data_IF_576905319178
#
_entry.id   IF_576905319178
#
_cell.length_a   1.000
_cell.length_b   1.000
_cell.length_c   1.000
_cell.angle_alpha   90.00
_cell.angle_beta   90.00
_cell.angle_gamma   90.00
#
_symmetry.space_group_name_H-M   'P 1'
#
loop_
_entity.id
_entity.type
_entity.pdbx_description
1 polymer ?
#
# COMPACT_ATOMS: atom_id res chain seq x y z
N UNK A 1 -12.40 26.48 12.39
CA UNK A 1 -12.98 25.40 12.25
C UNK A 1 -12.31 24.70 10.98
N UNK A 2 -11.19 23.79 11.19
CA UNK A 2 -10.27 23.54 9.62
C UNK A 2 -10.99 23.02 8.41
N UNK A 3 -10.86 23.77 7.29
CA UNK A 3 -11.76 23.67 6.01
C UNK A 3 -11.18 22.23 6.17
N UNK A 4 -12.13 21.21 5.68
CA UNK A 4 -12.17 20.08 5.14
C UNK A 4 -10.89 19.63 4.07
N UNK A 5 -10.41 20.86 3.43
CA UNK A 5 -9.53 20.70 2.16
C UNK A 5 -7.81 20.42 3.06
N UNK A 6 -8.05 20.89 4.51
CA UNK A 6 -6.65 21.07 5.24
C UNK A 6 -6.46 19.80 5.50
N UNK A 7 -7.20 18.92 6.02
CA UNK A 7 -6.72 17.20 6.53
C UNK A 7 -6.69 16.27 5.50
N UNK A 8 -6.98 16.72 4.02
CA UNK A 8 -6.69 15.39 2.69
C UNK A 8 -4.99 15.62 2.61
N UNK A 9 -4.32 14.48 3.24
CA UNK A 9 -2.70 14.31 2.64
C UNK A 9 -2.61 13.66 1.74
N UNK A 10 -3.63 13.15 0.76
CA UNK A 10 -3.30 12.92 -0.69
C UNK A 10 -5.12 12.71 -1.25
N UNK A 11 -4.91 12.50 -2.67
CA UNK A 11 -6.02 12.39 -3.21
C UNK A 11 -6.12 11.60 -4.57
N UNK A 12 -6.50 10.04 -4.82
CA UNK A 12 -6.25 9.47 -5.51
C UNK A 12 -7.22 9.56 -6.53
N UNK A 13 -6.70 9.56 -7.65
CA UNK A 13 -7.37 10.06 -9.12
C UNK A 13 -7.26 9.07 -9.67
N UNK A 14 -8.52 9.07 -10.82
CA UNK A 14 -8.70 8.18 -12.11
C UNK A 14 -8.47 6.53 -11.38
N UNK A 15 -8.95 6.19 -10.23
CA UNK A 15 -9.12 5.16 -10.02
C UNK A 15 -9.87 3.89 -10.09
N UNK A 16 -9.35 2.85 -11.08
CA UNK A 16 -10.49 1.85 -11.20
C UNK A 16 -11.19 1.17 -10.12
N UNK A 17 -10.19 0.61 -9.25
CA UNK A 17 -10.31 -0.03 -8.28
C UNK A 17 -9.17 0.69 -7.21
N UNK A 18 -9.72 0.84 -5.64
CA UNK A 18 -9.17 1.12 -4.57
C UNK A 18 -8.69 -0.17 -3.65
N UNK A 19 -7.50 -0.28 -3.49
CA UNK A 19 -7.17 -1.79 -2.27
C UNK A 19 -6.79 -1.24 -1.42
N UNK A 20 -7.22 -1.34 -0.14
CA UNK A 20 -6.80 -1.20 1.09
C UNK A 20 -6.14 -1.78 2.00
N UNK A 21 -5.00 -1.61 2.54
CA UNK A 21 -4.32 -2.96 3.13
C UNK A 21 -4.82 -2.07 4.92
N UNK A 22 -4.86 -2.70 5.37
CA UNK A 22 -5.23 -2.46 7.41
C UNK A 22 -3.81 -2.48 7.83
N UNK A 23 -3.97 -2.75 9.02
CA UNK A 23 -2.41 -2.27 10.38
C UNK A 23 -2.06 -3.77 9.55
N UNK A 24 -0.70 -4.07 9.84
CA UNK A 24 0.61 -5.07 9.48
C UNK A 24 0.96 -5.63 10.67
N UNK A 25 1.21 -4.11 11.73
CA UNK A 25 2.01 -5.43 12.98
C UNK A 25 3.01 -5.87 12.68
N UNK A 26 4.19 -5.61 11.70
CA UNK A 26 5.08 -6.03 11.48
C UNK A 26 4.68 -8.21 11.56
N UNK A 27 3.95 -8.41 11.30
CA UNK A 27 3.36 -9.47 10.72
C UNK A 27 3.39 -10.21 8.89
N UNK A 28 5.18 -10.13 9.10
CA UNK A 28 5.47 -10.33 7.37
C UNK A 28 5.31 -11.14 6.40
N UNK A 29 4.87 -12.73 7.41
CA UNK A 29 3.96 -13.93 6.38
C UNK A 29 2.46 -13.58 6.23
N UNK A 30 2.02 -12.95 6.92
CA UNK A 30 0.58 -12.21 6.64
C UNK A 30 0.60 -11.44 5.46
N UNK A 31 1.33 -10.48 5.29
CA UNK A 31 2.01 -9.08 4.56
C UNK A 31 1.99 -9.94 3.37
N UNK A 32 3.22 -10.98 3.24
CA UNK A 32 3.51 -11.64 2.05
C UNK A 32 2.45 -12.48 1.68
N UNK A 33 1.17 -12.73 2.00
CA UNK A 33 0.31 -13.77 1.67
C UNK A 33 -0.86 -12.29 1.06
N UNK A 34 -0.50 -11.05 1.54
CA UNK A 34 -1.80 -10.31 0.93
C UNK A 34 -0.91 -10.14 -0.31
N UNK A 35 0.10 -9.78 -0.24
CA UNK A 35 1.40 -9.25 -1.73
C UNK A 35 0.93 -9.99 -2.61
N UNK A 36 1.10 -11.46 -2.38
CA UNK A 36 0.61 -12.64 -3.78
C UNK A 36 -0.74 -12.48 -3.97
N UNK A 37 -1.55 -11.81 -3.29
CA UNK A 37 -3.21 -12.06 -3.76
C UNK A 37 -3.02 -10.80 -4.64
N UNK A 38 -2.32 -9.73 -4.53
CA UNK A 38 -2.21 -8.17 -4.88
C UNK A 38 -1.89 -8.39 -6.03
N UNK A 39 -0.64 -9.47 -6.01
CA UNK A 39 0.47 -9.74 -7.50
C UNK A 39 -0.39 -10.80 -8.63
N UNK A 40 -1.26 -11.37 -8.20
CA UNK A 40 -2.41 -11.92 -9.29
C UNK A 40 -3.29 -11.00 -9.37
N UNK A 41 -4.25 -10.40 -8.63
CA UNK A 41 -4.95 -9.50 -9.16
C UNK A 41 -5.09 -8.35 -9.24
N UNK A 42 -4.17 -7.51 -9.16
CA UNK A 42 -3.87 -6.30 -9.59
C UNK A 42 -3.42 -5.68 -11.21
N UNK A 43 -4.14 -5.03 -11.70
CA UNK A 43 -4.50 -4.26 -13.04
C UNK A 43 -3.95 -2.96 -13.23
N UNK A 44 -3.37 -2.82 -14.44
CA UNK A 44 -3.68 -1.56 -14.35
C UNK A 44 -4.72 -0.41 -14.50
N UNK A 45 -4.12 0.76 -13.27
CA UNK A 45 -5.57 1.88 -13.19
C UNK A 45 -6.03 1.71 -11.64
N UNK A 46 -5.91 0.09 -11.17
CA UNK A 46 -5.94 -0.46 -9.98
C UNK A 46 -5.08 0.83 -9.12
N UNK A 47 -5.41 1.34 -7.92
CA UNK A 47 -4.37 1.90 -6.75
C UNK A 47 -4.63 1.17 -5.15
N UNK A 48 -3.61 1.27 -4.85
CA UNK A 48 -3.02 0.64 -3.51
C UNK A 48 -2.83 1.65 -2.16
N UNK A 49 -3.56 1.60 -1.52
CA UNK A 49 -3.08 2.29 0.04
C UNK A 49 -3.50 1.63 0.86
N UNK A 50 -2.06 1.82 2.21
CA UNK A 50 -1.92 1.48 3.13
C UNK A 50 -2.08 2.30 4.23
N UNK A 51 -3.13 1.62 5.33
CA UNK A 51 -3.50 2.32 6.07
C UNK A 51 -2.60 2.69 7.85
N UNK A 52 -1.41 2.51 7.05
CA UNK A 52 -0.63 2.27 8.43
C UNK A 52 -0.63 1.37 9.38
N UNK A 53 0.14 1.80 10.54
CA UNK A 53 0.21 0.70 11.85
C UNK A 53 1.32 -0.46 11.25
N UNK A 54 2.71 -0.44 9.97
CA UNK A 54 3.52 -1.16 9.32
C UNK A 54 4.12 -1.70 10.54
N UNK A 55 5.08 -0.90 11.47
CA UNK A 55 5.44 -1.39 13.05
C UNK A 55 4.37 -1.94 14.04
N UNK A 56 4.87 -3.28 14.06
CA UNK A 56 3.86 -3.67 15.02
C UNK A 56 5.19 -3.89 16.47
N UNK A 57 4.67 -5.63 17.40
CA UNK A 57 5.66 -5.23 18.27
C UNK A 57 6.39 -7.04 17.84
N UNK A 58 7.38 -7.02 18.01
CA UNK A 58 7.72 -8.03 17.05
C UNK A 58 9.33 -7.91 16.48
N UNK A 59 9.86 -9.00 16.55
CA UNK A 59 11.43 -9.16 16.19
C UNK A 59 11.37 -9.13 14.32
N UNK A 60 10.34 -9.50 13.74
CA UNK A 60 10.42 -9.33 12.63
C UNK A 60 10.24 -7.63 11.40
N UNK A 61 10.29 -6.95 12.60
CA UNK A 61 10.07 -5.10 11.74
C UNK A 61 10.71 -5.01 10.89
N UNK A 62 11.94 -5.09 10.51
CA UNK A 62 12.79 -5.03 9.54
C UNK A 62 12.22 -5.46 8.22
N UNK A 63 12.21 -7.34 8.33
CA UNK A 63 11.53 -7.69 7.32
C UNK A 63 10.05 -7.84 6.75
N UNK A 64 9.54 -6.67 7.71
CA UNK A 64 8.01 -6.23 7.50
C UNK A 64 8.36 -4.74 6.47
N UNK A 65 9.25 -3.97 6.65
CA UNK A 65 9.96 -2.76 6.10
C UNK A 65 10.23 -3.24 4.42
N UNK A 66 11.07 -4.32 4.95
CA UNK A 66 11.63 -4.94 3.40
C UNK A 66 10.70 -5.40 2.23
N UNK A 67 9.41 -5.88 3.52
CA UNK A 67 8.89 -6.33 2.03
C UNK A 67 7.94 -5.64 1.50
N UNK A 68 7.68 -4.25 2.50
CA UNK A 68 6.73 -3.17 1.65
C UNK A 68 7.20 -2.52 0.55
N UNK A 69 8.40 -2.56 0.99
CA UNK A 69 9.35 -1.59 -0.14
C UNK A 69 9.69 -2.36 -1.58
N UNK A 70 9.74 -3.66 -0.83
CA UNK A 70 9.79 -4.60 -2.44
C UNK A 70 8.31 -5.05 -3.29
N UNK A 71 7.51 -4.57 -2.77
CA UNK A 71 5.84 -4.74 -3.62
C UNK A 71 6.06 -3.47 -3.95
N UNK A 72 6.17 -2.01 -3.34
CA UNK A 72 5.89 -0.61 -3.92
C UNK A 72 6.34 -0.56 -5.13
N UNK A 73 8.52 -1.26 -4.81
CA UNK A 73 9.01 -0.88 -6.26
C UNK A 73 8.45 -1.60 -7.05
N UNK A 74 8.22 -2.91 -6.97
CA UNK A 74 7.26 -3.54 -8.02
C UNK A 74 6.02 -3.08 -9.00
N UNK A 75 4.92 -2.63 -7.95
CA UNK A 75 4.16 -1.88 -8.33
C UNK A 75 4.24 -0.71 -9.16
N UNK A 76 5.17 0.33 -8.37
CA UNK A 76 5.68 1.67 -8.96
C UNK A 76 6.29 1.34 -10.77
N UNK A 77 7.11 0.11 -10.51
CA UNK A 77 7.55 -0.24 -12.08
C UNK A 77 6.90 -1.32 -13.06
N UNK A 78 5.23 -1.72 -12.62
CA UNK A 78 4.67 -2.46 -13.41
C UNK A 78 3.34 -1.51 -13.99
N UNK A 79 3.18 -0.91 -12.59
CA UNK A 79 1.64 -0.36 -13.36
C UNK A 79 1.55 1.42 -13.01
N UNK A 80 2.51 1.66 -13.45
CA UNK A 80 2.80 3.37 -13.43
C UNK A 80 2.21 4.24 -12.09
N UNK A 81 2.13 3.73 -11.18
CA UNK A 81 1.29 4.43 -9.79
C UNK A 81 1.93 5.71 -9.73
N UNK A 82 2.42 6.08 -10.19
CA UNK A 82 2.46 8.22 -10.13
C UNK A 82 1.04 8.68 -10.46
N UNK A 83 0.98 9.69 -9.76
CA UNK A 83 0.18 10.66 -9.42
C UNK A 83 0.20 11.32 -11.20
N UNK A 84 -0.68 11.40 -12.43
CA UNK A 84 -0.24 12.15 -13.25
C UNK A 84 -1.01 12.13 -14.71
N UNK A 85 -1.43 10.80 -14.96
CA UNK A 85 -2.49 10.43 -15.94
C UNK A 85 -3.53 10.39 -15.77
#
# INVERSE_FOLDING_TARGET
MISQSESVIAVLKAARRVWAVSAVHGEVDRLRAIHNQLEQHFTPGDRLVYLGNYLGYGPRIIETVDELLLLRRAMLARFNLFDGD
#
